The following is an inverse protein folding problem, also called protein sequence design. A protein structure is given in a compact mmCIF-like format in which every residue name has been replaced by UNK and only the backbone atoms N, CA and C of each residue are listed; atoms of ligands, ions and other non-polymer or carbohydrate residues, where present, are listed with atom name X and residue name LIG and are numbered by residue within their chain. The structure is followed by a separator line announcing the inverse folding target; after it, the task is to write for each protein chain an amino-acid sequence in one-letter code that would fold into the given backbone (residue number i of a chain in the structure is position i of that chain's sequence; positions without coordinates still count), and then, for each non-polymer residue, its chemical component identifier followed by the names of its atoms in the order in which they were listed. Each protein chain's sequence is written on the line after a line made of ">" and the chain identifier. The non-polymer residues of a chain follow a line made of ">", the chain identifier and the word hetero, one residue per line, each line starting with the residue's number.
data_IF_325893061866
#
_entry.id   IF_325893061866
#
_cell.length_a   1.000
_cell.length_b   1.000
_cell.length_c   1.000
_cell.angle_alpha   90.00
_cell.angle_beta   90.00
_cell.angle_gamma   90.00
#
_symmetry.space_group_name_H-M   'P 1'
#
loop_
_entity.id
_entity.type
_entity.pdbx_description
1 polymer ?
#
# COMPACT_ATOMS: atom_id res chain seq x y z
N UNK A 1 -31.31 14.56 -40.53
CA UNK A 1 -31.17 13.47 -39.66
C UNK A 1 -29.74 13.68 -38.28
N UNK A 2 -30.73 14.26 -37.01
CA UNK A 2 -29.72 14.64 -35.91
C UNK A 2 -29.09 13.30 -35.18
N UNK A 3 -27.90 13.38 -35.56
CA UNK A 3 -27.10 12.44 -35.19
C UNK A 3 -26.50 12.66 -33.86
N UNK A 4 -27.35 11.69 -32.43
CA UNK A 4 -27.35 12.31 -31.07
C UNK A 4 -25.83 11.74 -30.90
N UNK A 5 -24.64 10.87 -31.92
CA UNK A 5 -23.34 10.30 -31.88
C UNK A 5 -22.34 10.73 -33.14
N UNK A 6 -21.98 11.74 -32.93
CA UNK A 6 -20.89 11.74 -34.18
C UNK A 6 -19.58 11.19 -33.93
N UNK A 7 -18.81 10.24 -34.75
CA UNK A 7 -17.36 10.18 -34.76
C UNK A 7 -16.26 11.32 -34.43
N UNK A 8 -16.00 11.75 -33.66
CA UNK A 8 -14.58 12.51 -32.95
C UNK A 8 -13.30 12.36 -32.90
N UNK A 9 -13.25 10.82 -33.17
CA UNK A 9 -12.02 10.61 -33.30
C UNK A 9 -10.72 10.31 -32.17
N UNK A 10 -9.59 11.41 -32.26
CA UNK A 10 -8.58 11.34 -31.22
C UNK A 10 -8.89 13.27 -30.59
N UNK A 11 -9.64 13.78 -31.04
CA UNK A 11 -10.79 14.66 -30.60
C UNK A 11 -10.14 15.36 -28.86
N UNK A 12 -11.34 14.25 -28.35
CA UNK A 12 -11.52 14.17 -27.04
C UNK A 12 -10.07 13.90 -26.37
N UNK A 13 -9.02 13.16 -26.34
CA UNK A 13 -7.48 13.10 -26.31
C UNK A 13 -6.83 14.41 -26.40
N UNK A 14 -7.16 15.28 -27.29
CA UNK A 14 -6.35 16.27 -27.47
C UNK A 14 -7.15 17.37 -26.83
N UNK A 15 -8.22 17.52 -26.46
CA UNK A 15 -9.02 18.39 -25.63
C UNK A 15 -8.63 18.36 -24.36
N UNK A 16 -8.18 16.95 -23.92
CA UNK A 16 -8.05 16.47 -22.40
C UNK A 16 -6.65 16.84 -22.08
N UNK A 17 -5.54 16.41 -23.21
CA UNK A 17 -4.22 16.97 -23.00
C UNK A 17 -4.06 18.61 -22.84
N UNK A 18 -4.78 19.53 -24.24
CA UNK A 18 -4.42 20.83 -24.43
C UNK A 18 -4.94 21.92 -23.99
N UNK A 19 -6.12 21.51 -22.51
CA UNK A 19 -6.79 22.39 -21.60
C UNK A 19 -8.02 22.63 -22.80
N UNK A 20 -8.30 22.16 -24.07
CA UNK A 20 -9.27 22.77 -24.46
C UNK A 20 -10.97 22.76 -23.87
N UNK A 21 -11.98 23.65 -24.60
CA UNK A 21 -13.25 23.57 -23.27
C UNK A 21 -13.25 24.18 -22.37
N UNK A 22 -12.78 23.66 -21.36
CA UNK A 22 -12.76 23.97 -20.01
C UNK A 22 -11.32 23.21 -19.23
N UNK A 23 -10.64 24.56 -19.00
CA UNK A 23 -9.40 24.60 -17.95
C UNK A 23 -9.36 24.11 -16.77
N UNK A 24 -10.86 23.36 -16.68
CA UNK A 24 -10.53 23.03 -15.38
C UNK A 24 -10.56 21.73 -15.14
N UNK A 25 -11.29 20.78 -16.47
CA UNK A 25 -10.99 19.68 -16.64
C UNK A 25 -9.21 18.97 -17.17
N UNK A 26 -8.86 19.97 -18.06
CA UNK A 26 -7.32 19.60 -17.69
C UNK A 26 -6.52 19.53 -16.76
N UNK A 27 -6.70 20.49 -15.74
CA UNK A 27 -6.23 21.10 -14.67
C UNK A 27 -6.31 19.73 -13.54
N UNK A 28 -7.80 19.19 -13.50
CA UNK A 28 -8.39 18.11 -12.58
C UNK A 28 -7.60 16.68 -13.15
N UNK A 29 -7.48 16.62 -14.05
CA UNK A 29 -6.90 14.87 -14.94
C UNK A 29 -5.15 15.33 -14.55
N UNK A 30 -4.40 16.25 -15.03
CA UNK A 30 -3.04 16.23 -14.17
C UNK A 30 -3.05 16.05 -12.76
N UNK A 31 -3.81 16.81 -12.28
CA UNK A 31 -3.83 16.47 -10.45
C UNK A 31 -3.83 14.82 -10.61
N UNK A 32 -5.00 14.08 -10.95
CA UNK A 32 -5.76 13.06 -10.70
C UNK A 32 -4.15 12.02 -11.26
N UNK A 33 -3.97 12.03 -12.31
CA UNK A 33 -2.76 11.08 -12.91
C UNK A 33 -1.81 11.39 -11.94
N UNK A 34 -1.07 12.81 -11.59
CA UNK A 34 0.31 13.06 -11.14
C UNK A 34 -0.04 12.08 -9.75
N UNK A 35 -1.03 12.23 -9.24
CA UNK A 35 -1.29 11.16 -7.69
C UNK A 35 -1.36 10.07 -7.88
N UNK A 36 -2.23 9.50 -9.01
CA UNK A 36 -2.36 8.08 -9.40
C UNK A 36 -0.56 7.48 -9.67
N UNK A 37 0.16 8.15 -9.90
CA UNK A 37 1.11 7.60 -10.46
C UNK A 37 2.44 7.75 -9.40
N UNK A 38 1.88 9.05 -8.18
CA UNK A 38 2.97 8.96 -6.84
C UNK A 38 2.56 7.55 -6.06
N UNK A 39 0.73 7.23 -6.00
CA UNK A 39 0.11 6.60 -5.31
C UNK A 39 0.83 4.91 -5.72
N UNK A 40 0.30 4.61 -7.44
CA UNK A 40 1.33 3.57 -8.06
C UNK A 40 2.41 3.19 -7.51
N UNK A 41 3.77 4.21 -7.33
CA UNK A 41 4.92 3.64 -7.11
C UNK A 41 4.92 3.56 -5.49
N UNK A 42 4.46 4.35 -4.81
CA UNK A 42 4.29 3.94 -3.56
C UNK A 42 3.95 3.03 -2.41
N UNK A 43 2.79 3.06 -3.36
CA UNK A 43 1.88 1.65 -2.93
C UNK A 43 2.67 -0.13 -3.35
N UNK A 44 3.08 -0.03 -4.32
CA UNK A 44 3.99 -0.77 -4.54
C UNK A 44 4.94 -1.27 -3.85
N UNK A 45 6.39 0.02 -4.10
CA UNK A 45 7.65 -0.32 -3.53
C UNK A 45 7.34 -0.72 -2.07
N UNK A 46 6.31 -0.25 -1.34
CA UNK A 46 6.27 0.15 0.03
C UNK A 46 5.68 -1.22 0.66
N UNK A 47 4.63 -2.21 -0.20
CA UNK A 47 4.06 -3.23 0.04
C UNK A 47 5.09 -4.70 -0.16
N UNK A 48 5.73 -4.33 -1.82
CA UNK A 48 7.15 -5.09 -2.13
C UNK A 48 7.95 -5.25 -1.04
N UNK A 49 8.71 -4.32 -0.69
CA UNK A 49 9.77 -4.17 0.69
C UNK A 49 9.45 -4.67 2.05
N UNK A 50 7.94 -4.24 2.18
CA UNK A 50 7.44 -4.66 3.22
C UNK A 50 7.12 -6.16 3.13
N UNK A 51 6.52 -6.69 2.57
CA UNK A 51 6.36 -8.01 2.04
C UNK A 51 7.58 -9.20 2.19
N UNK A 52 8.75 -8.57 1.33
CA UNK A 52 9.93 -8.79 1.67
C UNK A 52 10.53 -9.19 3.55
N UNK A 53 10.50 -8.44 3.79
CA UNK A 53 11.18 -8.01 5.10
C UNK A 53 10.14 -8.79 5.97
N UNK A 54 8.76 -8.61 5.90
CA UNK A 54 8.00 -9.49 6.73
C UNK A 54 8.37 -11.25 6.43
N UNK A 55 8.14 -11.46 5.06
CA UNK A 55 8.58 -12.89 4.94
C UNK A 55 10.06 -13.27 5.41
N UNK A 56 10.74 -12.39 5.79
CA UNK A 56 12.31 -12.82 5.68
C UNK A 56 11.88 -12.85 7.43
N UNK A 57 11.84 -12.13 7.80
CA UNK A 57 11.13 -12.39 9.15
C UNK A 57 10.61 -13.35 9.81
N UNK A 58 9.60 -13.74 9.33
CA UNK A 58 8.62 -14.98 9.47
C UNK A 58 9.82 -16.33 9.36
N UNK A 59 10.39 -16.35 8.55
CA UNK A 59 11.20 -17.63 7.95
C UNK A 59 12.59 -17.00 8.66
N UNK A 60 13.04 -16.61 9.50
CA UNK A 60 14.19 -16.30 10.24
C UNK A 60 14.60 -17.85 10.89
N UNK A 61 15.63 -18.10 11.51
CA UNK A 61 15.74 -19.68 12.18
C UNK A 61 15.32 -18.99 13.25
N UNK A 62 15.42 -18.30 14.09
CA UNK A 62 15.37 -17.71 15.37
C UNK A 62 13.73 -17.59 15.85
N UNK A 63 13.00 -17.15 14.47
CA UNK A 63 11.45 -17.13 14.67
C UNK A 63 10.83 -18.36 15.14
N UNK A 64 10.23 -18.28 16.29
CA UNK A 64 9.76 -19.55 17.32
C UNK A 64 7.91 -19.13 16.49
N UNK A 65 7.11 -20.38 16.38
CA UNK A 65 5.64 -20.52 15.91
C UNK A 65 5.62 -20.20 14.56
N UNK A 66 6.15 -20.21 13.29
CA UNK A 66 6.52 -20.00 11.85
C UNK A 66 5.17 -20.11 11.22
N UNK A 67 4.72 -21.50 11.48
CA UNK A 67 3.51 -21.83 11.05
C UNK A 67 1.54 -20.73 11.46
N UNK A 68 2.17 -20.77 12.74
CA UNK A 68 0.98 -19.97 12.99
C UNK A 68 0.79 -18.11 12.63
N UNK A 69 2.09 -17.33 12.64
CA UNK A 69 2.44 -16.42 11.76
C UNK A 69 1.88 -16.28 10.61
N UNK A 70 2.25 -17.52 9.95
CA UNK A 70 2.19 -17.44 8.33
C UNK A 70 0.59 -17.57 8.46
N UNK A 71 -0.28 -18.61 9.08
CA UNK A 71 -1.85 -18.51 9.10
C UNK A 71 -2.61 -17.81 9.65
N UNK A 72 -1.77 -16.63 10.39
CA UNK A 72 -2.42 -15.33 11.04
C UNK A 72 -2.43 -14.64 9.55
N UNK A 73 -1.36 -14.45 8.76
CA UNK A 73 -1.19 -13.64 7.47
C UNK A 73 -2.39 -14.04 6.63
N UNK A 74 -2.52 -15.34 6.21
CA UNK A 74 -3.23 -15.82 5.40
C UNK A 74 -4.68 -15.81 5.44
N UNK A 75 -5.12 -15.29 6.71
CA UNK A 75 -6.87 -15.45 6.92
C UNK A 75 -6.74 -13.96 7.12
N UNK A 76 -5.60 -12.88 6.47
CA UNK A 76 -6.57 -11.85 6.09
C UNK A 76 -6.70 -11.94 4.86
N UNK A 77 -5.78 -12.27 3.71
CA UNK A 77 -6.20 -12.48 2.71
C UNK A 77 -7.18 -13.05 2.12
N UNK A 78 -7.81 -14.28 2.65
CA UNK A 78 -9.27 -15.27 2.71
C UNK A 78 -9.95 -14.72 3.13
N UNK A 79 -10.44 -13.27 3.44
CA UNK A 79 -11.31 -12.75 3.75
C UNK A 79 -11.59 -11.42 2.26
N UNK A 80 -12.61 -11.61 1.63
CA UNK A 80 -12.67 -10.44 0.51
C UNK A 80 -12.87 -9.06 1.03
N UNK A 81 -11.61 -8.87 0.06
CA UNK A 81 -11.26 -6.80 0.46
C UNK A 81 -12.09 -6.15 0.44
N UNK A 82 -13.09 -6.87 -0.70
CA UNK A 82 -14.52 -5.11 -0.26
C UNK A 82 -14.97 -5.23 0.99
N UNK A 83 -15.06 -6.24 1.66
CA UNK A 83 -15.43 -6.55 3.42
C UNK A 83 -14.69 -5.80 4.17
N UNK A 84 -13.47 -6.14 3.92
CA UNK A 84 -12.40 -5.51 5.00
C UNK A 84 -11.99 -3.96 4.36
N UNK A 85 -11.77 -4.00 3.23
CA UNK A 85 -12.38 -1.80 2.87
C UNK A 85 -13.91 -1.25 3.28
N UNK A 86 -14.56 -1.99 3.73
CA UNK A 86 -15.84 -1.24 4.35
C UNK A 86 -15.66 -1.22 5.80
N UNK A 87 -15.14 -2.37 6.04
CA UNK A 87 -14.61 -2.31 7.98
C UNK A 87 -13.83 -0.86 8.33
N UNK A 88 -13.15 -0.94 7.72
CA UNK A 88 -11.80 0.00 7.67
C UNK A 88 -12.25 1.02 7.30
N UNK A 89 -13.24 1.74 6.30
CA UNK A 89 -13.97 2.42 5.76
C UNK A 89 -14.81 3.17 7.38
N UNK A 90 -15.38 2.49 7.81
CA UNK A 90 -16.68 2.54 9.11
C UNK A 90 -15.23 2.63 10.33
N UNK A 91 -14.21 1.93 10.22
CA UNK A 91 -13.28 2.28 11.24
C UNK A 91 -12.93 3.53 11.70
N UNK A 92 -12.59 4.27 10.20
CA UNK A 92 -11.71 5.67 10.36
C UNK A 92 -13.04 6.78 9.47
N UNK A 93 -13.85 6.54 9.80
CA UNK A 93 -15.09 7.85 9.75
C UNK A 93 -14.50 8.45 10.96
N UNK A 94 -15.80 9.76 10.65
CA UNK A 94 -15.44 11.00 11.43
C UNK A 94 -15.74 10.42 12.97
N UNK A 95 -16.71 9.98 13.15
CA UNK A 95 -17.14 9.28 14.05
C UNK A 95 -17.17 7.80 14.65
N UNK A 96 -16.04 6.91 13.74
CA UNK A 96 -15.81 5.99 14.13
C UNK A 96 -14.63 5.53 15.39
N UNK A 97 -14.50 4.06 15.86
CA UNK A 97 -13.96 3.54 16.54
C UNK A 97 -12.42 4.37 16.65
N UNK A 98 -11.71 4.45 15.77
CA UNK A 98 -10.62 4.98 15.98
C UNK A 98 -10.58 6.54 15.99
N UNK A 99 -11.38 7.40 15.66
CA UNK A 99 -11.77 8.80 15.99
C UNK A 99 -11.73 8.92 17.46
N UNK A 100 -12.92 7.74 18.27
CA UNK A 100 -12.88 8.13 19.76
C UNK A 100 -11.92 7.40 20.66
N UNK A 101 -11.12 6.27 20.03
CA UNK A 101 -9.65 6.25 20.77
C UNK A 101 -8.47 7.29 20.58
N UNK A 102 -8.42 7.75 19.41
CA UNK A 102 -7.89 9.11 19.43
C UNK A 102 -8.03 9.69 20.48
N UNK A 103 -9.36 10.40 20.70
CA UNK A 103 -10.03 11.49 21.11
C UNK A 103 -9.60 10.86 23.13
N UNK A 104 -10.37 9.74 23.19
CA UNK A 104 -9.77 9.43 24.75
C UNK A 104 -8.22 9.29 25.16
N UNK A 105 -7.12 8.76 24.27
CA UNK A 105 -6.14 9.32 24.95
C UNK A 105 -5.55 10.33 24.34
N UNK A 106 -5.76 11.31 23.68
CA UNK A 106 -5.83 12.83 23.92
C UNK A 106 -4.80 13.67 22.56
N UNK A 107 -4.85 12.28 21.91
CA UNK A 107 -4.10 12.64 20.51
C UNK A 107 -4.50 13.36 19.60
N UNK A 108 -6.19 13.62 19.38
CA UNK A 108 -6.79 14.58 18.48
C UNK A 108 -6.77 16.00 19.39
N UNK A 109 -6.44 16.24 20.59
CA UNK A 109 -5.82 17.67 20.75
C UNK A 109 -4.58 17.81 20.95
N UNK A 110 -3.97 16.81 21.34
CA UNK A 110 -2.34 16.99 20.76
C UNK A 110 -1.83 17.68 19.09
N UNK A 111 -2.89 17.00 18.32
CA UNK A 111 -3.08 17.33 16.90
C UNK A 111 -3.63 18.44 16.59
N UNK A 112 -4.45 19.16 17.40
CA UNK A 112 -4.95 20.47 17.26
C UNK A 112 -4.19 21.46 17.66
N UNK A 113 -3.31 21.57 18.78
CA UNK A 113 -2.31 22.20 19.24
C UNK A 113 -1.15 22.43 18.13
N UNK A 114 -0.61 21.81 17.63
CA UNK A 114 0.26 21.23 16.67
C UNK A 114 -0.07 22.09 15.49
N UNK A 115 -1.74 22.16 15.27
CA UNK A 115 -2.09 22.85 14.04
C UNK A 115 -2.29 21.68 12.69
N UNK A 116 -2.11 20.71 12.85
CA UNK A 116 -2.86 19.09 11.89
C UNK A 116 -3.83 19.13 11.81
N UNK A 117 -4.71 19.64 12.75
CA UNK A 117 -6.24 19.19 12.44
C UNK A 117 -6.66 20.40 13.60
N UNK A 118 -8.36 20.50 12.76
CA UNK A 118 -9.14 21.83 12.98
C UNK A 118 -10.58 21.07 13.54
N UNK A 119 -10.79 20.44 14.64
CA UNK A 119 -11.71 20.46 15.14
C UNK A 119 -12.05 19.04 16.20
N UNK A 120 -12.99 18.54 16.51
CA UNK A 120 -13.05 17.53 17.70
C UNK A 120 -13.00 16.06 17.02
N UNK A 121 -12.35 16.17 15.44
CA UNK A 121 -11.72 14.63 14.98
C UNK A 121 -11.00 14.48 14.29
N UNK A 122 -10.70 13.58 13.91
CA UNK A 122 -8.67 13.42 12.65
C UNK A 122 -10.18 13.17 11.06
N UNK A 123 -9.88 13.88 10.60
CA UNK A 123 -10.40 13.72 9.04
C UNK A 123 -9.88 12.97 8.83
N UNK A 124 -9.32 11.15 8.35
CA UNK A 124 -8.73 10.67 8.42
C UNK A 124 -9.07 10.02 6.76
N UNK A 125 -10.26 10.11 5.93
CA UNK A 125 -11.13 10.41 4.61
C UNK A 125 -11.39 10.92 4.21
N UNK A 126 -12.06 12.19 5.23
CA UNK A 126 -12.76 13.35 4.48
C UNK A 126 -11.99 14.39 3.99
N UNK A 127 -10.76 14.46 4.43
CA UNK A 127 -9.70 15.97 3.78
C UNK A 127 -8.60 15.03 3.24
N UNK A 128 -8.72 15.95 1.55
CA UNK A 128 -7.53 15.07 0.70
C UNK A 128 -6.29 14.67 1.17
N UNK A 129 -6.01 15.78 2.16
CA UNK A 129 -4.33 15.04 2.83
C UNK A 129 -4.30 14.10 3.31
N UNK A 130 -4.83 14.21 4.29
CA UNK A 130 -5.32 12.61 5.40
C UNK A 130 -5.59 11.55 4.36
N UNK A 131 -6.85 11.79 3.38
CA UNK A 131 -7.12 10.70 2.72
C UNK A 131 -5.72 9.79 1.56
N UNK A 132 -4.78 10.37 1.20
CA UNK A 132 -3.89 10.53 0.66
C UNK A 132 -2.78 9.52 1.49
N UNK A 133 -2.29 9.62 2.59
CA UNK A 133 -1.83 9.05 3.49
C UNK A 133 -2.60 7.57 3.89
N UNK A 134 -4.00 7.58 3.95
CA UNK A 134 -4.92 6.75 4.27
C UNK A 134 -4.79 5.44 3.68
N UNK A 135 -5.27 6.20 2.01
CA UNK A 135 -4.99 4.87 1.08
C UNK A 135 -3.42 4.11 1.23
N UNK A 136 -2.41 5.29 1.05
CA UNK A 136 -1.31 4.08 1.07
C UNK A 136 -1.07 3.39 2.24
N UNK A 137 -1.29 3.98 3.43
CA UNK A 137 -1.65 2.89 4.47
C UNK A 137 -2.40 1.64 4.33
N UNK A 138 -3.50 1.81 4.28
CA UNK A 138 -4.75 0.59 3.78
C UNK A 138 -3.81 -0.16 2.88
N UNK A 139 -3.62 0.37 2.04
CA UNK A 139 -3.01 -0.32 0.86
C UNK A 139 -1.83 -1.14 1.30
N UNK A 140 -0.50 -0.80 2.27
CA UNK A 140 0.22 -1.11 2.93
C UNK A 140 -0.15 -2.30 3.55
N UNK A 141 -1.06 -2.34 4.84
CA UNK A 141 -1.43 -2.91 5.65
C UNK A 141 -2.50 -4.40 5.20
N UNK A 142 -3.25 -4.17 3.83
CA UNK A 142 -3.51 -5.13 2.54
C UNK A 142 -2.59 -6.35 2.01
N UNK A 143 -1.60 -5.30 1.61
CA UNK A 143 -0.85 -5.84 0.13
C UNK A 143 0.29 -6.23 1.02
N UNK A 144 0.92 -6.07 2.10
CA UNK A 144 2.34 -6.82 2.43
C UNK A 144 2.06 -8.01 2.75
N UNK A 145 0.47 -8.48 3.64
CA UNK A 145 0.33 -10.17 4.23
C UNK A 145 0.55 -11.31 2.26
N UNK A 146 0.04 -10.42 1.10
CA UNK A 146 -0.19 -11.01 0.37
C UNK A 146 1.48 -11.16 -0.72
N UNK A 147 1.91 -10.04 -0.46
CA UNK A 147 3.18 -9.66 -0.99
C UNK A 147 4.40 -10.90 -0.06
N UNK A 148 4.18 -10.92 1.09
CA UNK A 148 4.85 -11.75 2.01
C UNK A 148 4.75 -13.13 2.03
N UNK A 149 2.95 -13.61 1.46
CA UNK A 149 3.17 -15.11 1.29
C UNK A 149 4.24 -15.57 -0.22
N UNK A 150 3.84 -14.29 -1.35
CA UNK A 150 4.93 -14.83 -2.47
C UNK A 150 6.16 -14.75 -2.11
N UNK A 151 6.71 -14.03 -1.08
CA UNK A 151 8.50 -14.24 -1.41
C UNK A 151 8.22 -15.22 -0.44
N UNK A 152 7.37 -15.48 0.84
CA UNK A 152 7.88 -16.56 1.69
C UNK A 152 8.01 -17.76 0.29
N UNK A 153 6.71 -18.63 -0.37
CA UNK A 153 7.46 -19.15 -1.56
C UNK A 153 8.46 -19.25 -2.64
N UNK A 154 8.84 -18.36 -2.54
CA UNK A 154 10.18 -17.93 -3.56
C UNK A 154 11.31 -18.52 -2.52
N UNK A 155 11.57 -18.12 -1.38
CA UNK A 155 12.75 -17.97 -0.61
C UNK A 155 12.55 -19.26 -0.02
N UNK A 156 11.17 -20.36 -0.02
CA UNK A 156 11.57 -21.59 0.22
C UNK A 156 12.15 -22.47 -1.09
N UNK A 157 12.18 -22.14 -2.16
CA UNK A 157 12.51 -22.91 -3.71
C UNK A 157 13.91 -22.44 -3.76
N UNK A 158 14.76 -21.29 -3.15
CA UNK A 158 15.77 -21.34 -3.36
C UNK A 158 16.85 -22.25 -2.74
N UNK A 159 17.43 -22.85 -3.79
CA UNK A 159 18.55 -23.98 -3.59
C UNK A 159 19.08 -23.67 -2.02
N UNK A 160 19.07 -24.93 -1.44
CA UNK A 160 20.39 -24.71 -0.07
C UNK A 160 21.54 -25.29 -0.67
N UNK A 161 22.03 -25.30 -1.43
CA UNK A 161 23.50 -25.36 -1.61
C UNK A 161 24.17 -24.03 -2.39
N UNK A 162 23.46 -23.38 -3.14
CA UNK A 162 23.93 -22.30 -3.53
C UNK A 162 24.47 -21.23 -2.42
N UNK A 163 23.28 -21.57 -1.68
CA UNK A 163 23.78 -20.50 -0.01
C UNK A 163 24.68 -21.02 0.43
N UNK A 164 24.92 -22.07 1.08
CA UNK A 164 25.60 -22.95 1.28
C UNK A 164 27.21 -22.79 0.56
N UNK A 165 27.28 -22.98 -0.40
CA UNK A 165 28.69 -22.45 -1.76
C UNK A 165 28.72 -20.85 -1.26
N UNK A 166 27.79 -20.19 -1.32
CA UNK A 166 28.22 -18.75 -1.12
C UNK A 166 28.80 -18.42 0.30
N UNK A 167 28.63 -19.16 1.28
CA UNK A 167 28.84 -19.04 3.14
C UNK A 167 30.61 -19.50 3.29
N UNK A 168 30.76 -20.77 2.19
CA UNK A 168 31.93 -21.27 2.44
C UNK A 168 32.95 -20.00 1.17
N UNK A 169 32.02 -19.57 0.48
CA UNK A 169 33.16 -18.85 -0.50
C UNK A 169 33.35 -17.46 0.71
N UNK A 170 32.58 -17.10 2.04
CA UNK A 170 33.17 -16.14 2.55
C UNK A 170 32.21 -15.02 2.66
N UNK A 171 30.55 -14.98 1.97
CA UNK A 171 29.79 -13.99 1.33
C UNK A 171 29.17 -13.72 2.81
N UNK A 172 28.85 -12.19 3.38
CA UNK A 172 28.31 -12.27 4.49
C UNK A 172 26.85 -12.38 3.87
N UNK A 173 25.86 -11.94 5.22
CA UNK A 173 24.48 -12.33 5.36
C UNK A 173 23.45 -11.08 4.04
N UNK A 174 24.31 -9.85 4.18
CA UNK A 174 23.88 -8.82 2.95
C UNK A 174 23.99 -9.26 1.55
N UNK A 175 25.28 -9.62 1.50
CA UNK A 175 26.24 -10.25 -0.14
C UNK A 175 24.89 -11.08 -0.33
N UNK A 176 24.65 -12.32 0.36
CA UNK A 176 23.66 -13.23 0.12
C UNK A 176 22.42 -12.72 -0.23
N UNK A 177 21.73 -12.10 0.24
CA UNK A 177 20.44 -11.31 0.09
C UNK A 177 20.80 -10.69 -1.18
N UNK A 178 21.31 -10.08 -1.57
CA UNK A 178 21.49 -8.81 -2.64
C UNK A 178 22.15 -9.84 -3.60
N UNK A 179 22.88 -10.74 -3.98
CA UNK A 179 23.39 -11.13 -4.84
C UNK A 179 22.69 -12.46 -5.78
N UNK A 180 22.13 -13.01 -4.56
CA UNK A 180 21.58 -14.68 -4.65
C UNK A 180 20.11 -14.50 -4.27
N UNK A 181 19.47 -14.15 -3.34
CA UNK A 181 17.92 -14.03 -2.76
C UNK A 181 17.52 -13.18 -3.27
N UNK A 182 17.64 -11.87 -3.74
CA UNK A 182 16.92 -10.95 -4.39
C UNK A 182 16.58 -11.06 -5.63
N UNK A 183 17.70 -11.59 -6.42
CA UNK A 183 17.40 -12.07 -8.16
C UNK A 183 16.29 -13.23 -7.99
N UNK A 184 16.37 -14.08 -6.65
CA UNK A 184 14.64 -14.97 -7.46
C UNK A 184 13.45 -14.08 -6.70
N UNK A 185 13.84 -13.23 -6.13
CA UNK A 185 12.38 -12.66 -6.02
C UNK A 185 12.01 -11.45 -6.89
#
# INVERSE_FOLDING_TARGET
>A
PNYLFTWVGLQNFKDMLSGGTTITFSYAFIRILAWTLIWAVLATFTTFIGGILLAKLINHEHTYFKKMWRSLFVVTIAIPQFVTLLLVSKMFSDHGIVNTLCSNIGLTGWLNDIGLVSGSYIPFLSKPGWAHVMIILINIWVGVPYQMLSATGILMNIPTDQLESARIDGANKWQIFWKITMPYI
#
